data_IF_161633306374
#
_entry.id   IF_161633306374
#
_cell.length_a   1.000
_cell.length_b   1.000
_cell.length_c   1.000
_cell.angle_alpha   90.00
_cell.angle_beta   90.00
_cell.angle_gamma   90.00
#
_symmetry.space_group_name_H-M   'P 1'
#
loop_
_entity.id
_entity.type
_entity.pdbx_description
1 polymer ?
#
# COMPACT_ATOMS: atom_id res chain seq x y z
N UNK A 1 -42.05 51.58 -22.53
CA UNK A 1 -41.91 52.02 -21.39
C UNK A 1 -40.86 51.01 -21.00
N UNK A 2 -39.20 51.64 -20.68
CA UNK A 2 -38.41 51.25 -19.46
C UNK A 2 -37.80 49.90 -19.83
N UNK A 3 -36.82 49.72 -19.77
CA UNK A 3 -35.81 48.95 -18.77
C UNK A 3 -35.94 47.36 -19.01
N UNK A 4 -34.21 46.64 -18.91
CA UNK A 4 -33.24 46.70 -18.29
C UNK A 4 -32.63 45.37 -18.78
N UNK A 5 -30.99 45.76 -18.76
CA UNK A 5 -29.66 45.19 -18.39
C UNK A 5 -29.97 43.76 -18.32
N UNK A 6 -29.41 42.83 -18.56
CA UNK A 6 -27.90 41.84 -18.44
C UNK A 6 -27.16 41.26 -20.09
N UNK A 7 -25.79 41.72 -19.56
CA UNK A 7 -24.88 40.89 -19.27
C UNK A 7 -25.04 39.61 -19.72
N UNK A 8 -24.50 39.03 -20.92
CA UNK A 8 -23.39 37.57 -20.97
C UNK A 8 -22.50 38.08 -21.88
N UNK A 9 -21.46 38.45 -22.27
CA UNK A 9 -20.30 38.61 -22.75
C UNK A 9 -20.28 36.74 -23.72
N UNK A 10 -20.51 36.68 -25.29
CA UNK A 10 -20.74 35.51 -25.78
C UNK A 10 -19.54 35.13 -26.35
N UNK A 11 -18.81 33.96 -25.60
CA UNK A 11 -17.39 33.16 -26.16
C UNK A 11 -17.87 33.00 -27.50
N UNK A 12 -17.53 33.76 -28.73
CA UNK A 12 -17.45 33.68 -30.04
C UNK A 12 -16.12 32.84 -30.65
N UNK A 13 -16.34 31.45 -30.30
CA UNK A 13 -15.26 30.82 -31.39
C UNK A 13 -15.10 31.12 -32.52
N UNK A 14 -13.74 31.67 -32.79
CA UNK A 14 -13.06 32.13 -33.97
C UNK A 14 -12.26 31.24 -34.72
N UNK A 15 -12.57 30.06 -35.60
CA UNK A 15 -11.37 29.31 -36.19
C UNK A 15 -10.85 30.32 -37.25
N UNK A 16 -9.69 30.78 -37.27
CA UNK A 16 -8.70 31.54 -38.24
C UNK A 16 -7.89 30.65 -38.15
N UNK A 17 -7.65 29.62 -39.47
CA UNK A 17 -6.41 29.64 -40.10
C UNK A 17 -5.12 29.62 -39.70
N UNK A 18 -4.54 28.15 -39.86
CA UNK A 18 -3.54 27.33 -39.60
C UNK A 18 -2.96 28.17 -41.10
N UNK A 19 -1.77 28.75 -40.75
CA UNK A 19 -0.83 29.23 -41.76
C UNK A 19 0.51 29.02 -41.20
N UNK A 20 1.95 28.18 -41.69
CA UNK A 20 2.92 27.99 -41.38
C UNK A 20 3.82 29.41 -40.88
N UNK A 21 3.58 29.46 -39.78
CA UNK A 21 4.25 30.84 -39.84
C UNK A 21 6.29 30.54 -39.52
N UNK A 22 6.73 31.37 -40.59
CA UNK A 22 8.44 30.83 -41.01
C UNK A 22 8.86 30.91 -39.90
N UNK A 23 9.76 30.01 -39.15
CA UNK A 23 10.12 30.83 -37.72
C UNK A 23 11.11 31.50 -38.56
N UNK A 24 11.04 33.04 -38.04
CA UNK A 24 11.78 33.97 -38.02
C UNK A 24 13.49 33.94 -36.73
N UNK A 25 13.76 33.95 -37.47
CA UNK A 25 15.58 34.04 -36.40
C UNK A 25 15.31 35.35 -35.00
N UNK A 26 14.82 34.83 -34.05
CA UNK A 26 15.15 36.32 -33.01
C UNK A 26 16.67 36.75 -32.86
N UNK A 27 16.55 38.35 -33.53
CA UNK A 27 17.72 38.70 -33.42
C UNK A 27 18.47 38.75 -31.66
N UNK A 28 19.69 38.65 -31.99
CA UNK A 28 20.59 38.97 -30.67
C UNK A 28 19.71 39.82 -29.28
N UNK A 29 19.50 41.15 -29.72
CA UNK A 29 19.04 41.97 -28.86
C UNK A 29 17.37 41.56 -28.43
N UNK A 30 16.69 41.07 -28.62
CA UNK A 30 15.36 39.94 -28.30
C UNK A 30 15.99 39.05 -27.23
N UNK A 31 16.71 37.96 -27.78
CA UNK A 31 17.03 37.02 -26.77
C UNK A 31 17.72 37.78 -25.64
N UNK A 32 18.53 38.59 -25.84
CA UNK A 32 18.95 39.30 -24.41
C UNK A 32 18.23 40.23 -23.76
N UNK A 33 16.86 40.86 -24.23
CA UNK A 33 15.43 41.30 -23.79
C UNK A 33 15.42 40.50 -22.65
N UNK A 34 14.65 39.07 -23.35
CA UNK A 34 14.03 37.95 -22.84
C UNK A 34 14.89 37.33 -21.80
N UNK A 35 16.20 37.18 -21.58
CA UNK A 35 17.34 36.90 -20.59
C UNK A 35 17.14 37.64 -19.50
N UNK A 36 16.98 38.92 -19.40
CA UNK A 36 16.83 40.16 -18.82
C UNK A 36 15.63 40.18 -17.77
N UNK A 37 14.57 39.91 -18.78
CA UNK A 37 13.12 39.66 -18.09
C UNK A 37 13.14 38.37 -17.05
N UNK A 38 13.71 37.78 -17.97
CA UNK A 38 13.55 36.09 -16.82
C UNK A 38 14.49 36.16 -15.98
N UNK A 39 15.76 36.52 -16.14
CA UNK A 39 16.56 36.77 -14.75
C UNK A 39 15.68 37.91 -13.63
N UNK A 40 14.92 38.69 -13.84
CA UNK A 40 13.96 39.77 -13.01
C UNK A 40 12.87 38.87 -12.22
N UNK A 41 12.34 37.89 -13.12
CA UNK A 41 11.80 36.89 -12.87
C UNK A 41 12.01 35.78 -11.62
N UNK A 42 12.89 35.54 -12.02
CA UNK A 42 13.88 34.68 -10.77
C UNK A 42 14.37 35.70 -9.55
N UNK A 43 14.63 36.65 -9.40
CA UNK A 43 15.48 37.26 -8.44
C UNK A 43 13.86 37.83 -7.50
N UNK A 44 12.53 37.53 -8.33
CA UNK A 44 11.43 37.85 -7.89
C UNK A 44 10.96 36.91 -7.00
N UNK A 45 11.44 35.43 -7.62
CA UNK A 45 10.36 33.88 -7.11
C UNK A 45 11.63 34.11 -5.69
N UNK A 46 12.70 34.18 -5.76
CA UNK A 46 13.75 34.10 -4.68
C UNK A 46 13.51 34.69 -3.83
N UNK A 47 13.27 35.91 -4.05
CA UNK A 47 12.73 36.77 -3.02
C UNK A 47 11.56 36.43 -2.21
N UNK A 48 10.45 36.22 -3.27
CA UNK A 48 9.15 35.94 -2.30
C UNK A 48 9.60 34.60 -1.50
N UNK A 49 10.73 33.64 -2.05
CA UNK A 49 10.64 32.07 -1.30
C UNK A 49 11.60 32.47 0.25
N UNK A 50 12.57 33.69 0.12
CA UNK A 50 12.83 34.22 1.25
C UNK A 50 12.09 34.49 2.20
N UNK A 51 11.11 35.64 1.61
CA UNK A 51 9.86 35.98 2.52
C UNK A 51 9.53 35.01 3.72
N UNK A 52 8.94 34.20 2.64
CA UNK A 52 8.10 32.64 3.36
C UNK A 52 8.67 32.24 4.26
N UNK A 53 10.20 31.97 3.67
CA UNK A 53 11.01 31.23 5.28
C UNK A 53 11.02 31.98 6.56
N UNK A 54 10.77 32.90 6.62
CA UNK A 54 10.65 34.23 7.87
C UNK A 54 9.30 34.61 8.43
N UNK A 55 8.47 33.42 8.03
CA UNK A 55 6.78 33.73 8.29
C UNK A 55 6.48 31.95 9.20
N UNK A 56 7.53 31.52 9.47
CA UNK A 56 7.29 30.20 10.24
C UNK A 56 7.74 30.39 11.76
N UNK A 57 6.93 30.90 12.50
CA UNK A 57 7.50 29.81 13.96
C UNK A 57 6.23 30.65 15.00
N UNK A 58 5.46 29.52 15.74
CA UNK A 58 4.78 29.81 16.75
C UNK A 58 5.41 29.26 17.72
N UNK A 59 5.82 30.41 18.52
CA UNK A 59 6.54 29.88 20.41
C UNK A 59 5.88 28.95 20.72
N UNK A 60 6.35 28.34 21.26
CA UNK A 60 5.72 26.82 22.34
C UNK A 60 6.64 27.09 24.03
N UNK A 61 6.09 27.40 24.85
CA UNK A 61 6.48 27.97 26.32
C UNK A 61 6.87 26.67 27.17
N UNK A 62 8.24 26.63 27.46
CA UNK A 62 9.11 26.00 28.15
C UNK A 62 8.33 25.82 29.58
N UNK A 63 8.04 24.25 29.76
CA UNK A 63 7.76 23.89 31.00
C UNK A 63 8.92 23.04 31.79
N UNK A 64 9.51 23.13 33.11
CA UNK A 64 10.88 22.04 33.50
C UNK A 64 10.44 20.54 33.60
N UNK A 65 11.85 19.97 34.18
CA UNK A 65 11.48 18.93 33.75
C UNK A 65 11.47 18.04 35.60
N UNK A 66 10.62 17.08 35.19
CA UNK A 66 10.68 16.47 36.65
C UNK A 66 11.18 14.86 35.82
N UNK A 67 11.82 14.13 36.99
CA UNK A 67 12.78 13.26 36.80
C UNK A 67 11.64 11.63 37.12
N UNK A 68 11.50 10.39 36.58
CA UNK A 68 10.94 9.55 36.95
C UNK A 68 11.84 8.37 36.91
N UNK A 69 12.37 7.97 37.59
CA UNK A 69 13.09 6.05 37.26
C UNK A 69 12.37 5.29 36.48
N UNK A 70 13.19 4.29 35.87
CA UNK A 70 12.83 2.94 35.37
C UNK A 70 11.79 1.91 36.04
N UNK A 71 10.62 2.02 35.80
CA UNK A 71 10.22 0.74 36.09
C UNK A 71 10.09 -0.64 35.12
N UNK A 72 11.47 -1.59 35.23
CA UNK A 72 10.90 -2.87 34.68
C UNK A 72 9.84 -3.15 34.40
N UNK A 73 8.61 -3.46 33.39
CA UNK A 73 7.70 -4.60 33.71
C UNK A 73 7.81 -5.64 32.08
N UNK A 74 8.01 -6.81 32.38
CA UNK A 74 8.30 -7.32 31.85
C UNK A 74 6.82 -7.48 30.71
N UNK A 75 6.78 -7.50 29.53
CA UNK A 75 5.99 -7.41 28.37
C UNK A 75 5.50 -9.28 27.90
N UNK A 76 4.94 -9.87 28.47
CA UNK A 76 4.09 -10.91 28.19
C UNK A 76 2.68 -10.49 27.00
N UNK A 77 3.03 -10.36 26.07
CA UNK A 77 2.28 -10.09 24.93
C UNK A 77 1.25 -11.16 25.05
N UNK A 78 -0.37 -11.12 24.92
CA UNK A 78 -0.89 -12.04 25.08
C UNK A 78 -1.25 -12.64 23.64
N UNK A 79 -1.05 -13.66 22.73
CA UNK A 79 -1.60 -14.24 21.85
C UNK A 79 -3.07 -14.74 21.70
N UNK A 80 -3.47 -13.33 21.23
CA UNK A 80 -5.46 -13.41 20.80
C UNK A 80 -5.74 -14.33 20.03
N UNK A 81 -5.27 -15.93 19.47
CA UNK A 81 -5.92 -16.46 18.46
C UNK A 81 -7.14 -16.07 18.35
N UNK A 82 -7.58 -16.07 16.94
CA UNK A 82 -8.97 -15.84 16.60
C UNK A 82 -9.98 -17.02 17.45
N UNK A 83 -11.03 -16.48 18.22
CA UNK A 83 -11.50 -17.60 18.91
C UNK A 83 -12.42 -18.14 17.97
N UNK A 84 -12.54 -19.39 17.37
CA UNK A 84 -13.45 -20.48 17.31
C UNK A 84 -14.77 -20.58 17.99
N UNK A 85 -15.71 -20.34 17.88
CA UNK A 85 -17.07 -20.86 18.65
C UNK A 85 -17.48 -21.43 19.63
N UNK A 86 -17.06 -21.35 21.12
CA UNK A 86 -17.65 -22.49 21.88
C UNK A 86 -19.23 -22.07 21.83
N UNK A 87 -19.81 -23.40 21.88
CA UNK A 87 -21.11 -23.37 22.06
C UNK A 87 -21.26 -23.34 23.49
N UNK A 88 -22.72 -22.59 23.82
CA UNK A 88 -22.87 -22.29 25.32
C UNK A 88 -24.56 -22.10 25.14
N UNK A 89 -25.45 -22.25 25.94
CA UNK A 89 -26.39 -22.92 26.16
C UNK A 89 -27.75 -21.79 25.64
N UNK A 90 -28.96 -22.76 24.74
CA UNK A 90 -29.64 -21.60 23.95
C UNK A 90 -30.72 -20.43 24.94
N UNK A 91 -30.09 -19.57 24.35
CA UNK A 91 -30.93 -17.87 24.74
C UNK A 91 -31.52 -17.59 23.47
N UNK A 92 -33.17 -16.70 23.85
CA UNK A 92 -33.88 -16.55 23.38
C UNK A 92 -34.13 -16.02 22.04
N UNK A 93 -34.61 -15.76 20.53
CA UNK A 93 -34.11 -15.72 19.43
C UNK A 93 -33.45 -14.08 19.91
N UNK A 94 -32.37 -13.60 19.61
CA UNK A 94 -31.53 -12.58 19.71
C UNK A 94 -31.50 -11.96 18.59
N UNK A 95 -32.28 -10.88 18.59
CA UNK A 95 -32.24 -10.07 17.79
C UNK A 95 -31.08 -9.90 16.44
N UNK A 96 -31.43 -10.42 14.59
CA UNK A 96 -30.17 -10.30 14.45
C UNK A 96 -29.50 -9.28 14.77
N UNK A 97 -27.90 -9.17 14.71
CA UNK A 97 -27.14 -8.00 15.01
C UNK A 97 -26.98 -7.39 13.67
N UNK A 98 -27.27 -5.83 13.69
CA UNK A 98 -27.33 -4.56 13.02
C UNK A 98 -25.60 -5.33 11.99
N UNK A 99 -25.83 -4.78 10.68
CA UNK A 99 -24.74 -5.21 10.13
C UNK A 99 -22.79 -4.29 10.73
N UNK A 100 -23.30 -3.12 10.96
CA UNK A 100 -22.17 -2.21 11.85
C UNK A 100 -21.81 -2.93 12.89
N UNK A 101 -22.70 -3.89 13.91
CA UNK A 101 -22.25 -4.31 14.65
C UNK A 101 -21.21 -5.96 14.49
N UNK A 102 -21.30 -6.26 13.14
CA UNK A 102 -20.72 -7.76 12.44
C UNK A 102 -19.65 -6.87 12.03
N UNK A 103 -18.70 -5.56 12.08
CA UNK A 103 -17.42 -4.87 11.65
C UNK A 103 -16.61 -4.98 13.40
N UNK A 104 -15.61 -5.75 13.13
CA UNK A 104 -14.19 -5.43 13.47
C UNK A 104 -13.30 -4.62 13.53
N UNK A 105 -12.70 -4.08 14.48
CA UNK A 105 -11.44 -3.33 14.34
C UNK A 105 -10.39 -4.06 15.01
N UNK A 106 -9.12 -4.15 14.16
CA UNK A 106 -8.23 -5.19 14.66
C UNK A 106 -6.92 -3.97 14.29
N UNK A 107 -5.32 -4.04 15.11
CA UNK A 107 -4.62 -3.69 14.44
C UNK A 107 -3.22 -4.50 15.03
N UNK A 108 -2.16 -4.40 14.58
CA UNK A 108 -0.80 -4.27 14.73
C UNK A 108 0.13 -2.97 14.85
N UNK A 109 1.29 -2.84 15.59
CA UNK A 109 2.70 -2.48 15.36
C UNK A 109 3.55 -3.24 15.05
N UNK A 110 4.65 -2.91 14.32
CA UNK A 110 5.93 -3.59 14.22
C UNK A 110 7.12 -2.52 14.25
N UNK A 111 7.56 -2.75 15.52
CA UNK A 111 9.08 -1.92 16.10
C UNK A 111 10.18 -2.87 15.42
N UNK A 112 11.31 -2.24 14.83
CA UNK A 112 12.61 -2.36 14.20
C UNK A 112 13.29 -2.02 14.79
N UNK A 113 14.95 -2.61 15.00
CA UNK A 113 15.93 -2.24 15.12
C UNK A 113 16.96 -2.40 13.94
N UNK A 114 17.38 -1.87 12.86
CA UNK A 114 18.32 -2.62 12.14
C UNK A 114 19.20 -1.72 12.10
N UNK A 115 20.66 -2.70 12.36
CA UNK A 115 22.05 -2.53 12.20
C UNK A 115 22.39 -3.47 11.25
N UNK A 116 23.60 -3.27 10.58
CA UNK A 116 24.16 -4.15 9.72
C UNK A 116 25.84 -4.42 10.98
N UNK A 117 25.96 -5.68 10.92
CA UNK A 117 27.16 -6.28 11.74
C UNK A 117 28.28 -6.17 10.65
N UNK A 118 28.19 -6.19 9.44
CA UNK A 118 29.26 -6.97 8.30
C UNK A 118 28.56 -6.84 7.04
N UNK A 119 29.28 -6.06 6.25
CA UNK A 119 29.08 -6.58 4.57
C UNK A 119 29.08 -4.94 3.86
N UNK A 120 28.43 -5.15 2.84
CA UNK A 120 27.90 -4.15 1.63
C UNK A 120 27.28 -2.94 1.84
N UNK A 121 26.97 -2.37 3.31
CA UNK A 121 25.87 -1.50 3.33
C UNK A 121 25.55 -0.14 2.97
N UNK A 122 26.53 0.32 2.17
CA UNK A 122 27.23 1.24 1.42
C UNK A 122 27.67 0.91 -0.53
N UNK A 123 27.56 1.38 -1.01
CA UNK A 123 28.03 1.23 -2.49
C UNK A 123 28.15 1.80 -3.25
N UNK A 124 29.50 2.22 -4.23
CA UNK A 124 29.20 3.22 -5.57
C UNK A 124 28.39 3.30 -6.44
N UNK A 125 27.90 3.77 -7.18
CA UNK A 125 26.96 4.19 -8.23
C UNK A 125 27.23 3.21 -8.98
N UNK A 126 25.91 2.31 -9.55
CA UNK A 126 26.17 0.97 -10.60
C UNK A 126 26.20 0.01 -10.10
N UNK A 127 26.87 -0.36 -8.52
CA UNK A 127 26.59 -1.60 -7.76
C UNK A 127 25.84 -1.19 -6.67
N UNK A 128 25.02 -2.59 -6.62
CA UNK A 128 24.04 -2.65 -5.45
C UNK A 128 24.95 -2.57 -4.26
N UNK A 129 24.25 -1.98 -2.96
CA UNK A 129 24.29 -2.83 -1.55
C UNK A 129 23.23 -3.77 -0.97
N UNK A 130 23.73 -4.20 -0.07
CA UNK A 130 22.57 -4.90 0.82
C UNK A 130 21.34 -3.69 0.98
N UNK A 131 20.66 -4.25 0.53
CA UNK A 131 19.10 -3.58 0.23
C UNK A 131 18.22 -4.23 0.39
N UNK A 132 16.57 -4.58 1.01
CA UNK A 132 15.68 -5.09 0.78
C UNK A 132 14.56 -3.86 -0.24
N UNK A 133 13.89 -4.20 -1.12
CA UNK A 133 13.31 -3.21 -1.69
C UNK A 133 11.82 -2.45 -1.12
N UNK A 134 11.52 -3.50 -0.19
CA UNK A 134 10.74 -3.06 0.72
C UNK A 134 10.54 -3.07 1.98
N UNK A 135 11.86 -2.93 2.75
CA UNK A 135 12.44 -2.37 3.77
C UNK A 135 13.55 -0.93 3.73
N UNK A 136 13.04 -0.18 3.44
CA UNK A 136 14.04 1.27 3.80
C UNK A 136 14.81 1.61 4.78
N UNK A 137 14.45 0.89 6.09
CA UNK A 137 15.04 0.70 7.01
C UNK A 137 16.35 0.12 7.13
N UNK A 138 16.47 -0.74 5.76
CA UNK A 138 17.51 -1.11 5.96
C UNK A 138 19.05 -0.46 4.91
N UNK A 139 19.68 0.20 5.71
CA UNK A 139 20.42 1.21 5.42
C UNK A 139 21.85 1.31 6.03
N UNK A 140 22.48 2.02 5.45
CA UNK A 140 24.03 1.80 6.67
C UNK A 140 23.80 3.30 7.65
N UNK A 141 22.22 3.88 7.58
CA UNK A 141 22.34 4.82 9.41
C UNK A 141 21.23 4.10 9.57
N UNK A 142 20.82 2.62 9.35
CA UNK A 142 19.70 1.84 10.34
C UNK A 142 19.56 2.15 11.86
N UNK A 143 18.66 2.46 12.41
CA UNK A 143 18.02 2.83 13.78
C UNK A 143 16.89 1.86 14.13
N UNK A 144 16.13 2.40 15.40
CA UNK A 144 14.76 2.53 15.07
C UNK A 144 13.73 2.52 14.03
N UNK A 145 12.85 1.74 13.44
CA UNK A 145 11.74 2.26 12.78
C UNK A 145 10.55 1.39 13.07
N UNK A 146 9.55 2.42 12.54
CA UNK A 146 8.28 0.89 12.85
C UNK A 146 8.02 0.46 11.19
N UNK A 147 8.14 -0.66 11.19
CA UNK A 147 8.06 -1.30 9.91
C UNK A 147 6.59 -1.37 9.45
N UNK A 148 5.71 -1.84 10.21
CA UNK A 148 4.03 -1.47 9.99
C UNK A 148 3.52 -0.75 11.13
N UNK A 149 1.81 0.04 11.05
CA UNK A 149 1.44 0.10 12.16
C UNK A 149 0.15 0.28 11.25
N UNK A 150 -0.46 -1.04 11.16
CA UNK A 150 -1.66 -1.17 10.39
C UNK A 150 -2.98 -1.30 11.32
N UNK A 151 -3.91 -0.80 11.21
CA UNK A 151 -5.36 -0.22 11.36
C UNK A 151 -6.02 -1.41 10.28
N UNK A 152 -6.45 -2.35 10.83
CA UNK A 152 -7.94 -3.22 10.12
C UNK A 152 -9.09 -2.92 10.01
N UNK A 153 -10.20 -2.43 9.68
CA UNK A 153 -11.57 -3.04 9.59
C UNK A 153 -11.94 -4.03 8.76
N UNK A 154 -12.73 -4.93 9.18
CA UNK A 154 -13.24 -6.42 8.14
C UNK A 154 -14.66 -6.41 9.39
N UNK A 155 -15.30 -7.06 8.30
CA UNK A 155 -17.09 -7.76 8.59
C UNK A 155 -17.65 -8.08 7.46
N UNK A 156 -18.81 -8.87 7.71
CA UNK A 156 -19.48 -9.17 6.99
C UNK A 156 -20.85 -8.01 7.11
N UNK A 157 -21.12 -7.66 5.83
CA UNK A 157 -21.98 -6.46 6.14
C UNK A 157 -23.58 -7.00 5.33
N UNK A 158 -23.71 -8.33 5.14
CA UNK A 158 -24.13 -9.33 4.28
C UNK A 158 -24.07 -10.39 4.30
N UNK A 159 -25.13 -11.39 4.50
CA UNK A 159 -24.83 -12.83 4.67
C UNK A 159 -24.04 -13.43 3.16
N UNK A 160 -23.98 -12.47 2.13
CA UNK A 160 -22.74 -12.73 0.90
C UNK A 160 -21.94 -11.60 0.51
N UNK A 161 -21.48 -10.34 1.25
CA UNK A 161 -20.81 -9.54 1.07
C UNK A 161 -20.12 -9.05 2.73
N UNK A 162 -18.89 -9.35 2.58
CA UNK A 162 -17.89 -8.68 3.39
C UNK A 162 -16.75 -7.89 2.81
N UNK A 163 -16.28 -6.27 3.95
CA UNK A 163 -15.66 -5.08 3.79
C UNK A 163 -14.50 -5.72 4.55
N UNK A 164 -13.25 -5.05 3.51
CA UNK A 164 -11.98 -5.38 4.22
C UNK A 164 -11.07 -3.89 3.85
N UNK A 165 -10.42 -3.40 4.42
CA UNK A 165 -9.66 -1.63 4.81
C UNK A 165 -8.74 -1.61 5.97
N UNK A 166 -7.54 -1.85 5.05
CA UNK A 166 -6.20 -1.75 5.65
C UNK A 166 -5.55 -0.37 5.14
N UNK A 167 -5.74 0.87 5.98
CA UNK A 167 -4.18 1.67 5.87
C UNK A 167 -2.79 0.98 6.85
N UNK A 168 -2.05 1.39 6.40
CA UNK A 168 -0.78 1.57 6.75
C UNK A 168 -0.01 2.77 7.37
N UNK A 169 0.49 3.37 8.45
CA UNK A 169 1.08 4.71 8.74
C UNK A 169 2.64 4.54 8.59
N UNK A 170 3.13 3.30 8.95
CA UNK A 170 4.25 3.20 8.83
C UNK A 170 5.05 3.33 7.13
N UNK A 171 4.49 4.44 6.46
CA UNK A 171 4.69 5.16 5.17
C UNK A 171 5.53 6.32 5.69
N UNK A 172 6.22 6.74 4.23
CA UNK A 172 7.17 7.70 3.74
C UNK A 172 6.80 8.28 2.61
N UNK A 173 6.40 9.82 2.63
CA UNK A 173 6.76 10.41 1.10
C UNK A 173 7.66 11.39 1.63
N UNK A 174 8.26 11.13 0.74
CA UNK A 174 9.48 12.90 -0.28
C UNK A 174 8.86 13.50 -0.82
N UNK A 175 8.87 14.83 -0.48
CA UNK A 175 8.39 15.74 -1.22
C UNK A 175 8.65 15.82 -2.28
N UNK A 176 8.10 16.48 -3.34
CA UNK A 176 8.39 16.88 -4.41
C UNK A 176 9.51 17.80 -4.80
N UNK A 177 9.29 18.77 -4.22
CA UNK A 177 10.61 20.26 -3.81
C UNK A 177 10.95 20.41 -2.99
N UNK A 178 11.24 18.89 -1.73
CA UNK A 178 12.78 19.26 -1.08
C UNK A 178 13.27 17.40 -0.92
N UNK A 179 14.15 17.93 -0.11
CA UNK A 179 14.90 16.14 -0.17
C UNK A 179 14.83 15.65 1.42
N UNK A 180 13.83 16.17 1.84
CA UNK A 180 13.39 15.93 3.44
C UNK A 180 12.11 14.69 3.37
N UNK A 181 12.48 13.06 3.84
CA UNK A 181 11.88 12.24 4.09
C UNK A 181 10.87 12.48 5.27
N UNK A 182 9.61 12.22 5.21
CA UNK A 182 8.68 12.20 6.01
C UNK A 182 7.91 11.16 6.30
N UNK A 183 7.67 10.53 7.74
CA UNK A 183 7.39 9.57 7.97
C UNK A 183 6.34 9.32 8.77
N UNK A 184 5.31 8.33 8.66
CA UNK A 184 3.90 8.30 9.51
C UNK A 184 2.73 8.95 8.81
N UNK A 185 2.85 8.78 7.29
CA UNK A 185 1.47 9.02 5.96
C UNK A 185 0.69 7.88 6.28
N UNK A 186 -0.63 8.18 6.15
CA UNK A 186 -1.32 6.52 6.22
C UNK A 186 -1.48 6.30 4.79
N UNK A 187 -1.26 4.88 4.11
CA UNK A 187 -1.20 4.58 3.31
C UNK A 187 -2.05 3.32 2.86
N UNK A 188 -3.04 3.61 1.78
CA UNK A 188 -3.69 2.47 1.76
C UNK A 188 -3.46 1.26 1.69
N UNK A 189 -3.14 0.29 1.99
CA UNK A 189 -2.87 -1.50 1.76
C UNK A 189 -3.87 -2.32 1.22
N UNK A 190 -4.88 -2.24 1.74
CA UNK A 190 -6.17 -3.23 1.55
C UNK A 190 -7.10 -2.25 1.79
N UNK A 191 -8.20 -2.54 0.37
CA UNK A 191 -9.63 -2.04 0.07
C UNK A 191 -10.39 -1.94 -0.60
N UNK A 192 -10.92 -3.50 -0.08
CA UNK A 192 -11.73 -5.00 -1.14
C UNK A 192 -12.97 -5.43 -0.30
N UNK A 193 -14.23 -5.58 -1.11
CA UNK A 193 -15.29 -6.29 -1.14
C UNK A 193 -15.28 -7.59 -1.63
N UNK A 194 -15.54 -9.11 -0.18
CA UNK A 194 -16.01 -9.86 -1.07
C UNK A 194 -17.18 -10.21 -0.85
N UNK A 195 -17.69 -10.64 -2.75
CA UNK A 195 -18.92 -11.19 -2.52
C UNK A 195 -19.32 -12.89 -2.84
N UNK A 196 -19.77 -13.40 -2.16
CA UNK A 196 -20.05 -14.96 -1.42
C UNK A 196 -21.40 -15.45 -2.91
N UNK A 197 -20.80 -16.38 -3.89
CA UNK A 197 -21.35 -16.68 -4.84
C UNK A 197 -22.81 -17.82 -3.99
N UNK A 198 -21.95 -18.91 -2.83
CA UNK A 198 -22.56 -19.80 -2.36
C UNK A 198 -23.18 -19.24 -1.35
N UNK A 199 -23.70 -19.94 -0.15
CA UNK A 199 -24.39 -19.66 1.16
C UNK A 199 -23.06 -20.70 1.52
N UNK A 200 -22.18 -21.71 1.65
CA UNK A 200 -21.00 -22.11 2.08
C UNK A 200 -19.73 -21.25 2.27
N UNK A 201 -19.83 -19.97 1.34
CA UNK A 201 -18.86 -19.03 1.09
C UNK A 201 -17.53 -19.81 0.26
N UNK A 202 -17.96 -20.77 -0.36
CA UNK A 202 -16.71 -21.61 -0.98
C UNK A 202 -16.33 -20.49 -2.34
N UNK A 203 -16.96 -20.16 -2.81
CA UNK A 203 -16.63 -19.65 -4.65
C UNK A 203 -16.81 -17.87 -3.76
N UNK A 204 -15.96 -17.12 -3.92
CA UNK A 204 -15.93 -15.55 -3.96
C UNK A 204 -15.69 -14.80 -4.93
N UNK A 205 -16.05 -13.67 -5.23
CA UNK A 205 -15.25 -12.73 -6.24
C UNK A 205 -14.90 -11.58 -5.07
N UNK A 206 -13.41 -10.97 -4.92
CA UNK A 206 -12.90 -9.92 -4.67
C UNK A 206 -13.21 -8.88 -5.08
N UNK A 207 -13.18 -7.38 -4.73
CA UNK A 207 -13.09 -6.29 -6.01
C UNK A 207 -12.95 -5.43 -4.69
N UNK A 208 -11.04 -4.92 -5.24
CA UNK A 208 -10.53 -3.44 -4.92
C UNK A 208 -9.49 -3.59 -4.74
N UNK A 209 -8.77 -2.98 -4.11
CA UNK A 209 -7.43 -3.15 -3.91
C UNK A 209 -6.66 -3.79 -2.54
N UNK A 210 -6.27 -5.47 -3.29
CA UNK A 210 -5.91 -6.49 -2.26
C UNK A 210 -4.57 -7.34 -2.98
N UNK A 211 -4.24 -8.31 -1.92
CA UNK A 211 -3.05 -9.07 -1.92
C UNK A 211 -3.26 -9.71 -3.52
N UNK A 212 -2.11 -9.49 -4.28
CA UNK A 212 -2.00 -10.54 -5.56
C UNK A 212 -2.11 -12.01 -5.18
N UNK A 213 -2.74 -13.10 -5.85
CA UNK A 213 -2.32 -14.47 -5.35
C UNK A 213 -0.84 -14.81 -5.98
N UNK A 214 0.01 -14.48 -5.47
CA UNK A 214 1.18 -14.96 -6.29
C UNK A 214 2.52 -15.09 -4.55
N UNK A 215 2.43 -16.78 -4.81
CA UNK A 215 3.23 -17.35 -4.02
C UNK A 215 2.64 -17.28 -2.34
N UNK A 216 2.85 -18.77 -1.61
CA UNK A 216 2.48 -18.60 -0.43
C UNK A 216 2.56 -17.61 0.43
N UNK A 217 3.88 -17.91 0.76
CA UNK A 217 3.98 -16.66 1.60
C UNK A 217 3.35 -15.10 1.22
N UNK A 218 3.64 -14.82 0.65
CA UNK A 218 2.65 -13.76 0.07
C UNK A 218 1.31 -13.86 0.93
N UNK A 219 0.74 -14.70 0.49
CA UNK A 219 -1.06 -14.91 1.20
C UNK A 219 -0.90 -14.97 2.85
N UNK A 220 0.08 -15.29 2.99
CA UNK A 220 0.57 -15.42 4.78
C UNK A 220 0.18 -13.78 5.53
N UNK A 221 -0.42 -13.92 6.16
CA UNK A 221 -0.53 -12.66 7.13
C UNK A 221 0.72 -12.19 7.50
N UNK A 222 1.46 -10.73 7.13
CA UNK A 222 2.37 -9.79 7.98
C UNK A 222 2.30 -10.05 9.45
N UNK A 223 1.29 -10.10 9.94
CA UNK A 223 1.41 -10.47 11.51
C UNK A 223 1.65 -11.78 11.90
N UNK A 224 1.15 -13.12 11.53
CA UNK A 224 1.50 -14.19 11.64
C UNK A 224 2.51 -15.22 11.32
N UNK A 225 3.27 -14.24 10.10
CA UNK A 225 4.49 -15.21 9.69
C UNK A 225 6.00 -15.24 10.48
N UNK A 226 6.63 -16.55 10.46
CA UNK A 226 7.58 -16.60 10.92
C UNK A 226 8.64 -15.69 10.63
N UNK A 227 9.30 -15.44 9.59
CA UNK A 227 10.44 -14.40 9.06
C UNK A 227 10.08 -13.26 9.33
N UNK A 228 10.88 -12.23 9.55
CA UNK A 228 10.18 -10.83 9.43
C UNK A 228 10.15 -10.06 8.33
N UNK A 229 10.87 -10.63 7.18
CA UNK A 229 10.93 -10.22 6.12
C UNK A 229 10.63 -11.88 5.17
N UNK A 230 10.02 -11.19 3.85
CA UNK A 230 9.26 -12.43 2.89
C UNK A 230 10.89 -12.59 2.09
N UNK A 231 10.85 -14.02 0.97
CA UNK A 231 12.01 -13.79 -0.12
C UNK A 231 12.13 -12.63 -0.78
N UNK A 232 13.08 -12.50 -1.36
CA UNK A 232 13.54 -11.62 -2.58
C UNK A 232 13.26 -12.60 -3.63
N UNK A 233 12.76 -13.48 -4.08
CA UNK A 233 12.15 -13.87 -5.07
C UNK A 233 10.82 -13.54 -5.16
N UNK A 234 9.69 -13.88 -4.15
CA UNK A 234 8.34 -13.08 -4.33
C UNK A 234 8.18 -11.75 -3.84
N UNK A 235 9.33 -11.29 -3.25
CA UNK A 235 8.95 -9.56 -3.43
C UNK A 235 9.28 -8.95 -4.68
N UNK A 236 10.04 -9.54 -5.27
CA UNK A 236 11.08 -8.93 -6.40
C UNK A 236 9.82 -8.98 -7.83
N UNK A 237 8.80 -10.21 -7.71
CA UNK A 237 7.70 -10.60 -9.14
C UNK A 237 6.37 -9.39 -9.00
N UNK A 238 5.87 -9.27 -7.70
CA UNK A 238 4.86 -8.29 -7.41
C UNK A 238 5.33 -7.10 -6.04
N UNK A 239 6.14 -5.99 -6.34
CA UNK A 239 6.46 -5.22 -5.23
C UNK A 239 5.27 -4.23 -4.91
N UNK A 240 5.22 -4.52 -3.52
CA UNK A 240 4.44 -3.92 -3.01
C UNK A 240 2.94 -5.12 -2.44
N UNK A 241 3.41 -6.42 -3.60
CA UNK A 241 2.22 -7.59 -3.04
C UNK A 241 0.82 -7.23 -3.53
N UNK A 242 0.29 -6.30 -4.02
CA UNK A 242 -1.03 -5.54 -3.91
C UNK A 242 -1.22 -4.74 -5.03
N UNK A 243 -2.48 -4.68 -5.73
CA UNK A 243 -2.95 -4.02 -7.17
C UNK A 243 -4.39 -3.89 -6.86
N UNK A 244 -5.06 -3.19 -7.83
CA UNK A 244 -6.54 -2.69 -7.70
C UNK A 244 -6.80 -3.56 -9.17
N UNK A 245 -8.06 -4.45 -8.76
CA UNK A 245 -8.77 -5.71 -9.56
C UNK A 245 -9.80 -6.32 -9.01
N UNK A 246 -9.72 -7.65 -9.79
CA UNK A 246 -10.84 -8.57 -9.34
C UNK A 246 -10.27 -9.80 -9.55
N UNK A 247 -10.37 -10.44 -8.26
CA UNK A 247 -10.05 -12.06 -8.12
C UNK A 247 -11.23 -12.93 -7.52
N UNK A 248 -10.79 -14.47 -8.66
CA UNK A 248 -12.12 -14.96 -8.22
C UNK A 248 -11.30 -16.22 -7.74
N UNK A 249 -11.66 -16.60 -6.52
CA UNK A 249 -11.46 -17.71 -5.28
C UNK A 249 -12.19 -18.91 -5.06
N UNK A 250 -11.93 -20.39 -5.25
CA UNK A 250 -12.38 -20.97 -4.98
C UNK A 250 -11.98 -22.05 -4.08
N UNK A 251 -12.31 -22.31 -2.90
CA UNK A 251 -11.96 -23.43 -1.82
C UNK A 251 -13.26 -24.13 -1.40
N UNK A 252 -12.69 -25.14 -1.93
CA UNK A 252 -13.62 -26.87 -1.51
C UNK A 252 -13.28 -27.33 -0.06
N UNK A 253 -14.45 -27.63 0.13
CA UNK A 253 -14.76 -27.50 1.56
C UNK A 253 -13.81 -28.97 2.42
N UNK A 254 -13.49 -29.75 1.42
CA UNK A 254 -12.13 -30.61 2.03
C UNK A 254 -10.94 -30.26 2.17
N UNK A 255 -11.03 -29.46 1.52
CA UNK A 255 -9.93 -27.93 1.52
C UNK A 255 -9.60 -27.20 2.53
N UNK A 256 -10.84 -26.68 3.18
CA UNK A 256 -10.97 -25.81 4.03
C UNK A 256 -10.99 -26.62 5.13
N UNK A 257 -11.51 -27.66 5.65
CA UNK A 257 -11.07 -28.76 6.73
C UNK A 257 -9.92 -28.80 7.01
N UNK A 258 -9.20 -29.27 6.43
CA UNK A 258 -7.52 -29.60 6.72
C UNK A 258 -7.15 -28.11 7.24
N UNK A 259 -7.28 -26.76 6.50
CA UNK A 259 -6.57 -25.78 7.38
C UNK A 259 -7.59 -25.20 8.52
N UNK A 260 -8.82 -25.54 8.68
CA UNK A 260 -9.71 -25.38 9.38
C UNK A 260 -8.98 -26.51 10.93
N UNK A 261 -8.30 -27.47 10.74
CA UNK A 261 -7.86 -28.59 11.53
C UNK A 261 -6.79 -27.76 12.15
N UNK A 262 -6.13 -28.16 10.94
CA UNK A 262 -4.06 -27.28 11.26
C UNK A 262 -4.03 -25.63 11.87
N UNK A 263 -5.19 -24.62 11.94
CA UNK A 263 -5.29 -23.68 12.59
C UNK A 263 -5.71 -23.96 13.95
N UNK A 264 -6.51 -24.54 13.73
CA UNK A 264 -6.89 -24.90 15.53
C UNK A 264 -6.15 -25.68 16.52
N UNK A 265 -5.53 -26.34 15.58
CA UNK A 265 -3.49 -26.48 16.15
C UNK A 265 -2.89 -25.81 16.77
N UNK A 266 -2.74 -24.16 16.17
CA UNK A 266 -2.44 -22.76 16.35
C UNK A 266 -1.11 -23.17 15.16
N UNK A 267 -1.18 -23.64 13.99
CA UNK A 267 -0.56 -23.90 12.74
C UNK A 267 -0.58 -22.73 12.21
N UNK A 268 0.84 -22.29 11.35
CA UNK A 268 0.42 -21.09 10.96
C UNK A 268 0.21 -20.69 8.98
N UNK A 269 -0.88 -20.79 8.66
CA UNK A 269 -1.44 -20.87 7.73
C UNK A 269 -1.28 -19.97 6.79
N UNK A 270 -0.99 -19.65 5.12
CA UNK A 270 -1.29 -18.97 4.17
C UNK A 270 -2.86 -18.04 4.14
N UNK A 271 -3.60 -18.40 5.20
CA UNK A 271 -4.85 -17.19 5.39
C UNK A 271 -5.85 -17.64 4.28
N UNK A 272 -7.10 -17.14 4.44
CA UNK A 272 -8.14 -17.39 3.70
C UNK A 272 -8.04 -16.82 2.44
N UNK A 273 -7.03 -17.45 1.31
CA UNK A 273 -7.00 -16.65 0.33
C UNK A 273 -7.09 -17.83 -1.36
N UNK A 274 -8.48 -18.73 -0.48
CA UNK A 274 -8.62 -19.90 -1.93
C UNK A 274 -8.13 -20.78 -2.03
N UNK A 275 -8.16 -22.10 -2.07
CA UNK A 275 -7.74 -23.44 -2.84
C UNK A 275 -6.70 -23.04 -4.53
N UNK A 276 -7.95 -22.49 -5.15
CA UNK A 276 -7.59 -21.70 -6.62
C UNK A 276 -7.69 -19.99 -6.49
N UNK A 277 -7.35 -19.54 -6.76
CA UNK A 277 -7.13 -18.55 -7.27
C UNK A 277 -6.92 -17.68 -8.88
N UNK A 278 -7.86 -16.75 -9.42
CA UNK A 278 -7.70 -16.30 -10.96
C UNK A 278 -7.80 -15.08 -10.42
N UNK A 279 -6.78 -13.94 -11.12
CA UNK A 279 -6.95 -12.62 -10.78
C UNK A 279 -6.97 -11.49 -12.00
N UNK A 280 -7.04 -10.73 -12.17
CA UNK A 280 -6.97 -9.77 -13.39
C UNK A 280 -6.77 -8.21 -12.53
N UNK A 281 -5.87 -7.50 -13.03
CA UNK A 281 -5.46 -6.13 -12.17
C UNK A 281 -4.72 -5.62 -13.15
N UNK A 282 -4.99 -4.31 -12.78
CA UNK A 282 -4.09 -2.93 -13.37
C UNK A 282 -2.65 -3.49 -13.64
N UNK A 283 -1.44 -4.06 -12.80
CA UNK A 283 -0.42 -4.40 -12.89
C UNK A 283 0.45 -3.64 -13.04
N UNK A 284 0.75 -2.44 -12.39
CA UNK A 284 1.64 -1.21 -11.97
C UNK A 284 1.96 -0.69 -10.37
N UNK A 285 1.04 -1.91 -9.79
CA UNK A 285 1.11 -2.34 -8.03
C UNK A 285 0.42 -1.37 -7.55
N UNK A 286 0.54 -1.21 -6.29
CA UNK A 286 0.01 -0.49 -5.26
C UNK A 286 -0.47 0.92 -5.09
N UNK A 287 -1.10 1.36 -5.04
CA UNK A 287 -1.52 3.24 -5.14
C UNK A 287 -0.72 3.99 -6.22
N UNK A 288 -0.90 3.21 -7.51
CA UNK A 288 0.03 4.06 -8.85
C UNK A 288 -0.86 4.10 -9.62
N UNK A 289 -1.30 5.26 -10.62
CA UNK A 289 -1.83 5.00 -11.39
C UNK A 289 -1.28 4.98 -12.56
N UNK A 290 -2.19 3.71 -13.54
CA UNK A 290 -1.77 2.89 -14.84
C UNK A 290 -1.63 3.78 -15.73
N UNK A 291 -0.81 3.39 -16.28
CA UNK A 291 0.31 4.08 -17.19
C UNK A 291 0.58 3.29 -18.88
N UNK A 292 -0.64 1.68 -18.57
CA UNK A 292 -0.39 1.33 -19.69
C UNK A 292 -2.06 0.90 -19.80
N UNK A 293 -2.37 0.00 -21.29
CA UNK A 293 -3.97 -0.58 -21.48
C UNK A 293 -4.07 -1.84 -21.30
N UNK A 294 -2.70 -2.57 -20.80
CA UNK A 294 -2.50 -4.06 -20.07
C UNK A 294 -3.16 -4.21 -19.02
N UNK A 295 -3.82 -5.71 -18.42
CA UNK A 295 -3.90 -6.07 -17.32
C UNK A 295 -3.04 -7.00 -17.11
N UNK A 296 -2.56 -6.81 -15.92
CA UNK A 296 -2.20 -8.42 -14.90
C UNK A 296 -2.62 -9.58 -14.76
N UNK A 297 -2.86 -10.57 -15.22
CA UNK A 297 -3.09 -11.84 -14.69
C UNK A 297 -2.60 -12.61 -14.06
N UNK A 298 -3.37 -13.32 -12.96
CA UNK A 298 -2.26 -14.09 -12.37
C UNK A 298 -3.24 -15.23 -11.82
N UNK A 299 -2.89 -16.57 -11.76
CA UNK A 299 -3.50 -17.75 -11.43
C UNK A 299 -2.59 -18.70 -10.09
N UNK A 300 -3.67 -19.01 -8.84
CA UNK A 300 -2.74 -19.87 -7.79
C UNK A 300 -3.08 -20.95 -7.61
N UNK A 301 -3.13 -22.01 -7.66
CA UNK A 301 -3.41 -23.33 -7.25
C UNK A 301 -2.64 -23.92 -5.89
N UNK A 302 -2.78 -24.08 -4.85
CA UNK A 302 -3.01 -24.94 -3.68
C UNK A 302 -3.49 -26.34 -3.23
N UNK A 303 -3.06 -26.56 -2.40
CA UNK A 303 -3.54 -28.25 -2.33
C UNK A 303 -2.85 -29.09 -0.76
N UNK A 304 -3.53 -29.25 0.17
CA UNK A 304 -2.81 -29.96 1.00
C UNK A 304 -3.07 -31.45 0.98
N UNK A 305 -2.40 -32.13 1.44
CA UNK A 305 -2.34 -34.03 1.80
C UNK A 305 -2.37 -34.17 3.21
N UNK A 306 -3.17 -34.75 3.38
CA UNK A 306 -3.06 -34.94 4.95
C UNK A 306 -2.44 -36.87 4.98
N UNK A 307 -1.43 -36.89 5.00
CA UNK A 307 -0.36 -38.43 5.33
C UNK A 307 -0.27 -38.43 6.83
N UNK A 308 -0.67 -39.41 7.57
CA UNK A 308 -0.69 -39.80 8.91
C UNK A 308 -1.16 -38.18 9.91
N UNK A 309 -0.58 -38.26 10.68
CA UNK A 309 -0.53 -36.93 11.59
C UNK A 309 0.13 -35.14 10.71
N UNK A 310 0.16 -35.44 9.85
CA UNK A 310 1.80 -34.49 8.77
C UNK A 310 0.63 -34.31 7.52
N UNK A 311 0.36 -32.98 7.51
CA UNK A 311 -0.02 -32.36 6.30
C UNK A 311 1.59 -31.68 5.04
N UNK A 312 1.01 -32.09 3.99
CA UNK A 312 2.14 -31.98 2.98
C UNK A 312 0.92 -30.85 2.08
N UNK A 313 1.33 -29.46 1.81
CA UNK A 313 0.77 -28.89 0.86
C UNK A 313 1.79 -28.56 -0.17
N UNK A 314 1.32 -28.83 -1.40
CA UNK A 314 1.89 -28.60 -2.56
C UNK A 314 0.94 -27.35 -3.17
N UNK A 315 1.86 -26.22 -3.67
CA UNK A 315 1.55 -24.90 -4.94
C UNK A 315 2.33 -24.50 -5.62
N UNK A 316 1.27 -23.47 -6.36
CA UNK A 316 2.03 -23.03 -7.25
C UNK A 316 1.76 -21.59 -7.95
N UNK A 317 2.13 -20.62 -8.63
CA UNK A 317 1.36 -19.53 -8.69
C UNK A 317 1.93 -19.28 -10.11
N UNK A 318 1.54 -18.74 -11.33
CA UNK A 318 1.62 -18.27 -12.29
C UNK A 318 1.15 -16.54 -12.70
N UNK A 319 1.96 -15.94 -13.00
CA UNK A 319 1.86 -14.52 -13.62
C UNK A 319 2.33 -14.09 -15.32
N UNK A 320 1.19 -13.11 -15.65
CA UNK A 320 1.61 -12.43 -17.09
C UNK A 320 0.99 -11.05 -16.93
N UNK A 321 2.25 -10.20 -17.01
CA UNK A 321 2.34 -8.65 -16.58
C UNK A 321 2.61 -8.24 -17.42
N UNK A 322 2.50 -6.49 -17.97
CA UNK A 322 3.12 -5.38 -18.62
C UNK A 322 3.19 -4.82 -17.52
N UNK A 323 4.79 -4.03 -17.52
CA UNK A 323 5.01 -3.47 -16.38
C UNK A 323 5.49 -2.03 -16.96
N UNK A 324 5.15 -0.80 -16.93
CA UNK A 324 5.76 0.25 -17.37
C UNK A 324 6.89 1.36 -15.95
N UNK A 325 7.99 1.28 -15.65
CA UNK A 325 8.53 1.61 -14.93
C UNK A 325 8.64 3.20 -15.04
N UNK A 326 8.33 3.42 -14.17
CA UNK A 326 8.67 5.18 -13.77
C UNK A 326 10.45 5.47 -13.97
N UNK A 327 10.35 6.10 -15.52
CA UNK A 327 11.94 6.39 -15.69
C UNK A 327 11.68 8.06 -14.89
N UNK A 328 12.54 8.03 -14.14
CA UNK A 328 13.24 9.09 -13.27
C UNK A 328 14.44 9.61 -14.23
N UNK A 329 14.06 10.99 -14.63
CA UNK A 329 15.05 11.55 -15.33
C UNK A 329 16.71 11.47 -14.47
N UNK A 330 17.58 11.08 -15.01
CA UNK A 330 19.04 10.82 -14.35
C UNK A 330 19.10 12.58 -14.08
N UNK A 331 19.18 12.35 -13.19
CA UNK A 331 19.63 13.70 -12.53
C UNK A 331 21.38 13.90 -13.47
N UNK A 332 21.03 14.80 -14.15
CA UNK A 332 22.11 15.25 -14.82
C UNK A 332 23.77 15.51 -14.33
N UNK A 333 24.33 14.64 -14.65
CA UNK A 333 25.98 14.69 -13.85
C UNK A 333 26.21 16.13 -14.66
N UNK A 334 26.17 17.17 -13.24
CA UNK A 334 26.73 18.39 -13.71
C UNK A 334 28.27 18.56 -12.93
#
# INVERSE_FOLDING_TARGET
MIGSKHIQTGLAVSLLALMPQAAQAQTVEQLQTQIDELKAQVQALVSALAASKNQAAPVVAQVPPQSATPATTSSTAPVVLASAPTAAPAAAPAKSKAWYEKLSLRGYTQMRYNAFLSGDDTAPAGMSRLRSVHDSGISDRGSFSLRRVRLVIQGDISDRVSLYLQPDFATAVSNQAGTERREGFGQLRDAYADVFLDKAKTVRMRFGQSKVPYGWENMQSSSNRLTLDRSDAINSAVPGERDLGVVAYYTPPAVQKIWDDLAHDGQKLFGNYGAFGFGVFNGQGINKTEQNRGLMKVALATWPFEIGDQVVEFGGSAMLNDVQPELRPAASAR
#
